data_IF_555378554678
#
_entry.id   IF_555378554678
#
_cell.length_a   1.000
_cell.length_b   1.000
_cell.length_c   1.000
_cell.angle_alpha   90.00
_cell.angle_beta   90.00
_cell.angle_gamma   90.00
#
_symmetry.space_group_name_H-M   'P 1'
#
loop_
_entity.id
_entity.type
_entity.pdbx_description
1 polymer ?
#
# COMPACT_ATOMS: atom_id res chain seq x y z
N UNK A 1 -33.10 7.88 -20.08
CA UNK A 1 -31.43 7.70 -20.09
C UNK A 1 -31.38 5.79 -19.83
N UNK A 2 -30.18 5.35 -20.63
CA UNK A 2 -29.91 3.75 -20.13
C UNK A 2 -29.25 3.42 -19.07
N UNK A 3 -29.20 2.54 -18.86
CA UNK A 3 -28.48 2.25 -17.57
C UNK A 3 -26.98 2.32 -18.15
N UNK A 4 -25.95 2.55 -16.62
CA UNK A 4 -24.53 2.98 -17.33
C UNK A 4 -23.47 1.76 -16.27
N UNK A 5 -22.45 1.29 -16.57
CA UNK A 5 -21.93 0.56 -15.79
C UNK A 5 -20.72 1.22 -15.56
N UNK A 6 -19.89 1.60 -14.10
CA UNK A 6 -18.99 2.39 -13.46
C UNK A 6 -18.13 1.68 -12.44
N UNK A 7 -16.84 2.64 -11.81
CA UNK A 7 -16.42 2.42 -11.04
C UNK A 7 -16.33 3.85 -10.00
N UNK A 8 -16.28 2.92 -8.40
CA UNK A 8 -17.18 4.41 -7.34
C UNK A 8 -15.85 4.68 -7.60
N UNK A 9 -15.45 6.20 -7.78
CA UNK A 9 -14.23 6.94 -6.84
C UNK A 9 -14.29 7.77 -6.36
N UNK A 10 -15.55 7.86 -5.33
CA UNK A 10 -15.95 8.91 -3.92
C UNK A 10 -16.66 8.15 -3.28
N UNK A 11 -16.97 7.51 -2.07
CA UNK A 11 -17.99 7.39 -1.39
C UNK A 11 -18.23 7.94 -0.16
N UNK A 12 -16.89 9.10 -0.28
CA UNK A 12 -16.89 10.55 0.98
C UNK A 12 -18.24 11.20 1.94
N UNK A 13 -19.44 11.09 0.90
CA UNK A 13 -20.32 11.85 0.99
C UNK A 13 -21.34 10.58 1.46
N UNK A 14 -22.34 11.17 2.71
CA UNK A 14 -23.78 10.46 2.85
C UNK A 14 -24.49 10.04 2.17
N UNK A 15 -25.32 9.16 1.75
CA UNK A 15 -26.11 7.97 0.94
C UNK A 15 -25.75 8.63 -0.97
N UNK A 16 -24.51 8.85 -1.04
CA UNK A 16 -23.86 9.67 -2.28
C UNK A 16 -22.41 8.79 -2.78
N UNK A 17 -22.67 8.55 -3.87
CA UNK A 17 -21.02 8.09 -4.32
C UNK A 17 -21.26 8.81 -5.86
N UNK A 18 -19.89 8.61 -6.06
CA UNK A 18 -19.48 9.56 -7.50
C UNK A 18 -18.83 8.04 -7.89
N UNK A 19 -19.39 8.03 -9.52
CA UNK A 19 -18.64 6.75 -10.17
C UNK A 19 -18.43 7.65 -11.50
N UNK A 20 -17.29 6.96 -11.93
CA UNK A 20 -16.46 7.31 -13.49
C UNK A 20 -17.19 5.89 -13.92
N UNK A 21 -17.22 6.43 -14.94
CA UNK A 21 -18.29 5.53 -16.25
C UNK A 21 -17.46 5.97 -17.70
N UNK A 22 -16.76 4.98 -18.32
CA UNK A 22 -15.97 5.32 -19.30
C UNK A 22 -16.76 4.84 -20.33
N UNK A 23 -16.81 5.43 -21.76
CA UNK A 23 -16.84 5.54 -22.74
C UNK A 23 -16.03 5.57 -24.09
N UNK A 24 -15.77 4.35 -24.74
CA UNK A 24 -14.64 4.69 -26.06
C UNK A 24 -15.62 5.56 -26.96
N UNK A 25 -14.76 6.56 -27.77
CA UNK A 25 -15.46 7.08 -28.60
C UNK A 25 -14.24 7.21 -30.09
N UNK A 26 -14.94 6.95 -31.61
CA UNK A 26 -13.80 6.95 -32.31
C UNK A 26 -13.46 8.49 -32.63
N UNK A 27 -12.06 8.91 -32.57
CA UNK A 27 -11.23 10.09 -32.78
C UNK A 27 -11.10 10.05 -34.26
N UNK A 28 -12.06 11.08 -35.18
CA UNK A 28 -12.36 11.13 -36.43
C UNK A 28 -10.96 11.41 -37.07
N UNK A 29 -10.23 12.14 -36.54
CA UNK A 29 -8.89 12.69 -37.03
C UNK A 29 -7.60 11.55 -36.99
N UNK A 30 -7.58 10.87 -35.78
CA UNK A 30 -6.33 9.90 -35.51
C UNK A 30 -6.70 8.49 -36.06
N UNK A 31 -8.03 8.59 -36.60
CA UNK A 31 -8.65 7.11 -36.64
C UNK A 31 -8.36 5.60 -35.56
N UNK A 32 -8.75 6.47 -34.58
CA UNK A 32 -7.99 5.09 -33.21
C UNK A 32 -9.83 5.71 -32.11
N UNK A 33 -10.07 4.80 -31.46
CA UNK A 33 -10.59 5.10 -30.24
C UNK A 33 -10.12 5.35 -28.96
N UNK A 34 -10.39 6.12 -28.49
CA UNK A 34 -9.99 6.77 -27.17
C UNK A 34 -11.07 6.91 -26.45
N UNK A 35 -10.57 6.58 -24.80
CA UNK A 35 -11.72 6.75 -23.91
C UNK A 35 -11.95 8.03 -23.20
N UNK A 36 -13.01 8.13 -23.02
CA UNK A 36 -13.69 9.36 -22.48
C UNK A 36 -14.82 9.05 -20.98
N UNK A 37 -14.02 9.21 -20.06
CA UNK A 37 -14.38 8.94 -18.51
C UNK A 37 -15.18 10.08 -17.98
N UNK A 38 -16.89 9.65 -17.85
CA UNK A 38 -17.59 11.09 -17.45
C UNK A 38 -17.45 10.60 -16.09
N UNK A 39 -18.31 11.43 -14.98
CA UNK A 39 -18.37 11.14 -13.43
C UNK A 39 -19.98 11.31 -13.44
N UNK A 40 -20.23 10.96 -12.45
CA UNK A 40 -21.89 10.57 -12.16
C UNK A 40 -21.98 10.75 -10.59
N UNK A 41 -23.04 11.34 -10.17
CA UNK A 41 -23.04 11.29 -8.49
C UNK A 41 -24.08 10.68 -8.74
N UNK A 42 -24.55 9.35 -7.86
CA UNK A 42 -25.52 8.22 -7.69
C UNK A 42 -25.77 8.49 -6.01
N UNK A 43 -26.91 8.08 -5.88
CA UNK A 43 -27.80 8.03 -4.64
C UNK A 43 -27.27 6.24 -4.51
N UNK A 44 -26.60 5.98 -3.30
CA UNK A 44 -26.51 5.23 -2.53
C UNK A 44 -27.29 5.28 -1.35
N UNK A 45 -28.56 4.22 -1.37
CA UNK A 45 -29.03 4.11 0.29
C UNK A 45 -28.83 3.86 1.53
N UNK A 46 -28.40 2.98 1.18
CA UNK A 46 -27.49 2.10 2.32
C UNK A 46 -25.85 2.24 2.84
N UNK A 47 -25.61 3.56 1.76
CA UNK A 47 -23.81 3.13 1.70
C UNK A 47 -22.86 2.23 1.29
N UNK A 48 -23.55 1.29 1.11
CA UNK A 48 -23.12 -0.30 0.95
C UNK A 48 -22.14 -0.24 0.25
N UNK A 49 -21.68 1.10 -1.32
CA UNK A 49 -20.64 1.39 -2.20
C UNK A 49 -19.15 1.50 -1.24
N UNK A 50 -18.21 0.57 -1.46
CA UNK A 50 -16.53 0.72 -1.38
C UNK A 50 -16.46 1.40 -2.62
N UNK A 51 -15.58 2.52 -2.42
CA UNK A 51 -14.73 2.40 -3.30
C UNK A 51 -13.70 1.40 -4.41
N UNK A 52 -14.05 1.82 -5.69
CA UNK A 52 -12.91 0.79 -6.51
C UNK A 52 -14.57 -0.67 -6.69
N UNK A 53 -15.40 -0.18 -6.00
CA UNK A 53 -16.67 -1.35 -6.21
C UNK A 53 -16.94 -0.66 -8.13
N UNK A 54 -17.57 -1.81 -8.71
CA UNK A 54 -17.60 -1.56 -9.53
C UNK A 54 -19.62 -1.97 -9.71
N UNK A 55 -19.78 -0.61 -10.56
CA UNK A 55 -21.15 -0.83 -10.33
C UNK A 55 -22.07 -0.27 -11.40
N UNK A 56 -23.42 -0.96 -11.11
CA UNK A 56 -24.33 -0.43 -12.08
C UNK A 56 -25.45 0.63 -11.50
N UNK A 57 -25.55 1.92 -12.40
CA UNK A 57 -26.25 2.97 -12.29
C UNK A 57 -27.45 2.83 -13.15
N UNK A 58 -28.89 3.41 -12.32
CA UNK A 58 -30.36 3.25 -13.35
C UNK A 58 -30.11 5.03 -13.17
N UNK A 59 -30.73 5.32 -14.50
CA UNK A 59 -31.32 7.33 -14.25
C UNK A 59 -32.36 7.06 -12.89
N UNK A 60 -32.53 7.95 -12.09
CA UNK A 60 -33.41 8.46 -11.40
C UNK A 60 -34.06 9.55 -11.62
N UNK A 61 -35.37 10.16 -11.19
CA UNK A 61 -35.84 11.29 -10.91
C UNK A 61 -34.50 12.05 -10.04
N UNK A 62 -34.69 13.71 -10.13
CA UNK A 62 -33.89 14.30 -9.61
C UNK A 62 -33.77 14.33 -7.97
N UNK A 63 -32.22 13.95 -7.71
CA UNK A 63 -32.14 13.79 -5.71
C UNK A 63 -31.60 14.85 -5.36
N UNK A 64 -30.77 16.05 -6.46
CA UNK A 64 -29.93 17.09 -6.11
C UNK A 64 -30.07 17.75 -7.56
N UNK A 65 -29.48 18.73 -7.59
CA UNK A 65 -28.95 19.26 -8.59
C UNK A 65 -28.04 18.54 -9.75
N UNK A 66 -27.10 17.64 -9.22
CA UNK A 66 -26.13 17.02 -9.61
C UNK A 66 -26.85 15.38 -9.42
N UNK A 67 -27.39 14.87 -8.75
CA UNK A 67 -27.61 13.70 -8.57
C UNK A 67 -28.94 13.12 -9.57
N UNK A 68 -29.42 12.51 -10.33
CA UNK A 68 -30.09 12.02 -11.41
C UNK A 68 -29.61 10.54 -11.29
N UNK A 69 -29.04 9.93 -10.87
CA UNK A 69 -29.17 8.38 -11.03
C UNK A 69 -28.58 7.72 -9.49
N UNK A 70 -29.39 6.12 -9.45
CA UNK A 70 -29.23 5.20 -8.02
C UNK A 70 -28.15 4.68 -8.63
N UNK A 71 -27.44 3.84 -7.64
CA UNK A 71 -26.62 2.32 -7.13
C UNK A 71 -27.64 1.85 -7.24
N UNK A 72 -27.93 0.85 -8.43
CA UNK A 72 -28.40 -0.64 -8.52
C UNK A 72 -28.60 -1.61 -8.18
N UNK A 73 -26.98 -1.70 -9.06
CA UNK A 73 -26.01 -2.94 -8.43
C UNK A 73 -24.77 -2.66 -8.16
N UNK A 74 -24.48 -3.87 -7.43
CA UNK A 74 -22.86 -3.79 -6.99
C UNK A 74 -22.63 -5.02 -7.43
N UNK A 75 -22.14 -5.02 -8.94
CA UNK A 75 -21.51 -6.17 -9.83
C UNK A 75 -20.47 -6.87 -9.75
N UNK A 76 -19.26 -5.89 -8.75
CA UNK A 76 -18.11 -6.54 -8.46
C UNK A 76 -17.50 -5.59 -7.46
N UNK A 77 -17.14 -6.12 -6.07
CA UNK A 77 -16.64 -5.84 -4.72
C UNK A 77 -15.28 -5.52 -4.95
N UNK A 78 -14.41 -4.46 -4.59
CA UNK A 78 -13.12 -4.09 -4.40
C UNK A 78 -12.15 -4.64 -4.08
N UNK A 79 -11.37 -5.73 -4.78
CA UNK A 79 -11.01 -7.01 -3.23
C UNK A 79 -9.80 -6.16 -3.20
N UNK A 80 -9.57 -6.03 -1.37
CA UNK A 80 -8.78 -5.92 -0.71
C UNK A 80 -8.34 -7.21 -0.07
N UNK A 81 -7.16 -7.34 -0.35
CA UNK A 81 -6.78 -8.57 0.44
C UNK A 81 -6.02 -8.10 1.83
N UNK A 82 -6.50 -8.73 2.85
CA UNK A 82 -5.87 -8.42 4.38
C UNK A 82 -5.03 -9.99 3.98
N UNK A 83 -3.75 -9.44 4.53
CA UNK A 83 -2.81 -11.00 5.01
C UNK A 83 -3.19 -11.40 6.34
N UNK A 84 -3.17 -13.05 6.16
CA UNK A 84 -3.61 -13.56 7.92
C UNK A 84 -2.70 -13.13 8.47
N UNK A 85 -2.88 -12.81 9.63
CA UNK A 85 -2.41 -12.15 10.67
C UNK A 85 -1.60 -13.40 11.60
N UNK A 86 0.23 -13.19 11.29
CA UNK A 86 0.62 -14.37 11.61
C UNK A 86 0.14 -14.64 13.56
N UNK A 87 -0.38 -15.80 13.51
CA UNK A 87 -0.67 -16.22 15.12
C UNK A 87 0.19 -16.72 15.78
N UNK A 88 0.88 -16.11 16.19
CA UNK A 88 2.29 -16.67 16.93
C UNK A 88 1.95 -17.69 18.13
N UNK A 89 2.51 -18.96 17.17
CA UNK A 89 2.83 -20.25 17.68
C UNK A 89 3.19 -20.16 19.21
N UNK A 90 2.79 -19.74 20.22
CA UNK A 90 3.21 -20.06 21.89
C UNK A 90 2.83 -22.14 21.63
N UNK A 91 3.63 -22.19 21.21
CA UNK A 91 4.15 -23.73 21.52
C UNK A 91 4.93 -23.68 22.68
N UNK A 92 4.89 -23.67 24.53
CA UNK A 92 5.29 -23.91 25.40
C UNK A 92 4.36 -25.22 26.12
N UNK A 93 4.86 -26.71 25.76
CA UNK A 93 4.25 -27.68 26.87
C UNK A 93 5.04 -27.19 28.74
N UNK A 94 4.06 -28.00 29.01
CA UNK A 94 4.95 -28.57 30.27
C UNK A 94 4.45 -27.95 31.86
N UNK A 95 3.54 -28.18 32.07
CA UNK A 95 3.26 -29.07 33.90
C UNK A 95 1.50 -29.88 33.98
N UNK A 96 1.61 -30.96 34.41
CA UNK A 96 1.13 -31.53 34.91
C UNK A 96 -0.26 -30.54 36.06
N UNK A 97 -1.45 -30.89 36.56
CA UNK A 97 -1.31 -30.24 37.98
C UNK A 97 -3.00 -30.07 37.54
N UNK A 98 -3.99 -30.79 38.39
CA UNK A 98 -5.08 -30.77 39.18
C UNK A 98 -5.11 -31.21 40.45
N UNK A 99 -5.80 -31.28 41.42
CA UNK A 99 -7.11 -30.53 41.64
C UNK A 99 -7.53 -29.27 42.30
N UNK A 100 -8.74 -28.75 42.88
CA UNK A 100 -9.60 -28.22 44.25
C UNK A 100 -10.15 -26.99 43.78
N UNK A 101 -11.37 -26.80 43.40
CA UNK A 101 -12.71 -27.10 44.77
C UNK A 101 -12.95 -25.62 45.29
N UNK A 102 -13.92 -24.74 45.63
CA UNK A 102 -15.22 -24.15 46.49
C UNK A 102 -14.41 -22.95 46.57
N UNK A 103 -16.01 -22.36 46.82
CA UNK A 103 -16.87 -21.51 47.84
C UNK A 103 -15.83 -19.78 47.79
N UNK A 104 -16.33 -18.44 48.47
CA UNK A 104 -17.61 -18.06 48.10
C UNK A 104 -17.55 -16.96 48.76
N UNK A 105 -18.54 -15.80 48.62
CA UNK A 105 -19.46 -14.69 48.73
C UNK A 105 -18.61 -13.66 49.57
N UNK A 106 -19.21 -12.84 49.81
CA UNK A 106 -19.86 -11.29 50.25
C UNK A 106 -18.40 -10.52 51.04
N UNK A 107 -19.13 -9.20 50.45
CA UNK A 107 -19.54 -7.99 50.93
C UNK A 107 -19.17 -7.45 52.35
N UNK A 108 -18.56 -6.08 51.84
CA UNK A 108 -19.41 -5.45 53.16
C UNK A 108 -18.56 -3.80 53.29
N UNK A 109 -19.16 -3.07 52.73
CA UNK A 109 -19.46 -1.33 53.56
C UNK A 109 -18.73 -0.93 54.44
N UNK A 110 -17.68 0.19 54.40
CA UNK A 110 -17.86 1.73 55.15
C UNK A 110 -17.48 2.75 54.49
N UNK A 111 -18.37 4.21 54.53
CA UNK A 111 -17.95 5.40 54.55
C UNK A 111 -17.23 5.60 55.62
N UNK A 112 -16.16 6.59 55.02
CA UNK A 112 -16.39 8.44 55.88
C UNK A 112 -15.29 8.66 55.89
N UNK A 113 -14.33 9.28 55.76
CA UNK A 113 -14.10 11.07 56.31
C UNK A 113 -13.47 11.95 55.67
N UNK A 114 -13.72 13.04 55.55
CA UNK A 114 -13.05 14.16 54.94
C UNK A 114 -12.09 14.78 55.31
N UNK A 115 -11.16 15.38 54.93
CA UNK A 115 -10.41 16.85 54.83
C UNK A 115 -8.84 16.74 54.11
N UNK A 116 -8.58 18.02 53.41
CA UNK A 116 -7.44 18.61 53.30
C UNK A 116 -6.52 18.70 51.73
N UNK A 117 -6.78 18.79 51.16
CA UNK A 117 -5.63 20.31 50.05
C UNK A 117 -4.11 20.22 51.36
N UNK A 118 -2.53 19.49 49.89
CA UNK A 118 -2.46 20.32 49.76
C UNK A 118 -1.78 19.77 48.14
N UNK A 119 -1.40 21.11 47.86
CA UNK A 119 -0.55 20.58 46.28
C UNK A 119 0.92 20.67 46.12
N UNK A 120 1.53 19.82 45.92
CA UNK A 120 2.89 20.05 45.93
C UNK A 120 3.57 19.79 44.34
N UNK A 121 3.63 20.92 43.53
CA UNK A 121 4.96 21.17 42.38
C UNK A 121 5.46 19.76 41.95
N UNK A 122 5.40 20.06 40.54
CA UNK A 122 5.88 19.32 39.48
C UNK A 122 7.06 18.76 39.53
N UNK A 123 7.43 17.62 38.71
CA UNK A 123 8.85 17.26 38.74
C UNK A 123 9.14 17.27 37.09
N UNK A 124 10.14 17.41 36.94
CA UNK A 124 10.73 17.66 35.24
C UNK A 124 10.28 16.11 34.76
N UNK A 125 9.46 15.69 33.66
CA UNK A 125 8.67 14.84 32.82
C UNK A 125 10.55 14.72 31.91
N UNK A 126 11.83 13.86 32.36
CA UNK A 126 12.56 12.79 31.79
C UNK A 126 11.75 12.56 30.43
N UNK A 127 12.53 13.48 29.13
CA UNK A 127 12.17 13.41 28.01
C UNK A 127 12.73 11.79 27.35
N UNK A 128 11.47 10.84 26.93
CA UNK A 128 11.88 9.57 26.41
C UNK A 128 12.79 10.19 25.21
N UNK A 129 14.00 9.89 24.86
CA UNK A 129 14.36 9.69 23.62
C UNK A 129 13.86 9.41 23.05
N UNK A 130 13.60 10.00 21.83
CA UNK A 130 12.80 9.13 20.18
C UNK A 130 13.46 7.85 20.25
N UNK A 131 12.66 7.15 20.03
CA UNK A 131 13.30 5.54 19.90
C UNK A 131 13.03 5.56 18.48
N UNK A 132 14.67 5.69 17.93
CA UNK A 132 14.38 5.53 16.52
C UNK A 132 14.09 4.35 15.89
N UNK A 133 12.94 3.87 15.15
CA UNK A 133 12.57 2.58 15.08
C UNK A 133 13.36 2.51 13.53
N UNK A 134 14.22 1.94 13.34
CA UNK A 134 15.11 1.65 12.00
C UNK A 134 13.85 0.91 11.50
N UNK A 135 13.57 1.23 10.88
CA UNK A 135 12.64 0.42 9.73
C UNK A 135 13.16 -0.58 8.83
N UNK A 136 13.07 -2.00 9.44
CA UNK A 136 13.55 -3.06 8.46
C UNK A 136 12.30 -3.41 7.96
N UNK A 137 12.94 -3.95 6.38
CA UNK A 137 12.01 -4.63 5.46
C UNK A 137 11.56 -5.88 6.03
N UNK A 138 10.31 -6.02 5.80
CA UNK A 138 9.58 -7.52 6.13
C UNK A 138 9.59 -8.24 4.99
N UNK A 139 10.19 -9.97 5.29
CA UNK A 139 9.76 -10.82 4.54
C UNK A 139 8.58 -11.31 4.16
N UNK A 140 7.76 -11.87 2.92
CA UNK A 140 6.33 -11.94 2.97
C UNK A 140 6.42 -13.32 3.26
N UNK A 141 5.05 -13.72 3.62
CA UNK A 141 4.35 -14.85 4.04
C UNK A 141 4.50 -16.15 3.31
N UNK A 142 5.24 -17.53 3.08
CA UNK A 142 5.15 -18.30 2.30
C UNK A 142 4.12 -18.81 1.57
N UNK A 143 4.39 -18.41 -0.06
CA UNK A 143 3.69 -18.52 -1.02
C UNK A 143 3.23 -17.28 -1.50
N UNK A 144 3.55 -15.72 -0.83
CA UNK A 144 3.42 -14.80 -1.20
C UNK A 144 4.84 -14.54 -1.83
N UNK A 145 4.53 -13.72 -2.94
CA UNK A 145 5.52 -12.16 -3.38
C UNK A 145 5.31 -11.44 -2.87
N UNK A 146 6.32 -10.17 -2.53
CA UNK A 146 6.46 -8.66 -2.03
C UNK A 146 6.92 -7.80 -3.46
N UNK A 147 6.16 -7.06 -3.97
CA UNK A 147 7.03 -6.01 -4.98
C UNK A 147 7.39 -5.00 -4.10
N UNK A 148 8.49 -4.18 -3.82
CA UNK A 148 8.54 -3.02 -3.64
C UNK A 148 8.63 -2.10 -4.84
N UNK A 149 8.10 -1.06 -4.92
CA UNK A 149 8.00 0.09 -5.80
C UNK A 149 8.43 1.14 -5.03
N UNK A 150 9.38 2.24 -5.99
CA UNK A 150 9.51 3.51 -5.96
C UNK A 150 10.04 4.64 -7.20
N UNK A 151 8.88 6.03 -6.96
CA UNK A 151 9.20 6.57 -8.02
C UNK A 151 10.21 8.08 -7.51
N UNK A 152 10.81 8.22 -8.64
CA UNK A 152 11.61 9.66 -8.26
C UNK A 152 11.87 10.36 -9.15
N UNK A 153 11.83 11.93 -9.01
CA UNK A 153 12.07 12.76 -9.69
C UNK A 153 13.05 14.00 -9.50
N UNK A 154 13.71 14.41 -9.98
CA UNK A 154 14.18 15.58 -9.71
C UNK A 154 14.14 17.11 -9.85
N UNK A 155 12.61 17.06 -9.96
CA UNK A 155 12.01 18.94 -9.91
C UNK A 155 10.58 18.16 -10.02
N UNK A 156 9.40 18.93 -10.12
CA UNK A 156 7.92 18.75 -10.31
C UNK A 156 7.18 19.94 -11.22
N UNK A 157 7.30 19.86 -12.33
CA UNK A 157 7.78 18.28 -12.98
C UNK A 157 9.38 18.33 -13.16
N UNK A 158 10.35 17.20 -13.50
CA UNK A 158 11.31 17.29 -13.82
C UNK A 158 12.32 15.70 -14.07
N UNK A 159 13.53 15.23 -14.58
CA UNK A 159 13.62 14.51 -15.16
C UNK A 159 13.55 13.56 -14.21
N UNK A 160 12.66 11.89 -14.49
CA UNK A 160 11.74 10.89 -13.70
C UNK A 160 12.27 9.70 -13.88
N UNK A 161 12.01 8.77 -12.64
CA UNK A 161 12.27 7.01 -13.39
C UNK A 161 11.30 6.51 -12.04
N UNK A 162 11.48 5.53 -12.41
CA UNK A 162 10.85 4.44 -11.70
C UNK A 162 11.71 2.80 -11.31
N UNK A 163 11.06 2.70 -10.19
CA UNK A 163 11.83 1.14 -9.45
C UNK A 163 11.16 0.59 -8.77
N UNK A 164 11.83 -0.68 -9.04
CA UNK A 164 10.76 -1.71 -7.98
C UNK A 164 11.67 -3.00 -8.02
N UNK A 165 11.27 -3.93 -7.15
CA UNK A 165 11.63 -5.50 -6.84
C UNK A 165 10.91 -6.35 -6.12
N UNK A 166 10.62 -7.65 -7.18
CA UNK A 166 10.25 -8.95 -6.19
C UNK A 166 10.91 -10.05 -5.94
N UNK A 167 10.33 -9.74 -4.64
CA UNK A 167 10.96 -10.65 -3.75
C UNK A 167 9.92 -11.67 -3.00
N UNK A 168 11.09 -13.03 -2.79
CA UNK A 168 10.30 -14.18 -2.14
C UNK A 168 9.95 -14.15 -0.54
N UNK A 169 9.52 -15.34 -0.04
CA UNK A 169 9.25 -15.20 1.40
C UNK A 169 10.82 -15.57 2.35
N UNK A 170 11.96 -16.06 1.26
CA UNK A 170 12.83 -15.92 2.28
C UNK A 170 14.23 -14.38 1.55
N UNK A 171 13.58 -13.63 1.05
CA UNK A 171 13.97 -12.65 0.58
C UNK A 171 15.19 -12.73 -0.51
N UNK A 172 15.20 -13.18 -1.21
CA UNK A 172 15.27 -13.58 -2.59
C UNK A 172 14.98 -13.05 -3.76
N UNK A 173 15.63 -11.85 -3.94
CA UNK A 173 14.72 -11.34 -5.42
C UNK A 173 14.70 -12.07 -6.73
N UNK A 174 13.64 -12.05 -7.48
CA UNK A 174 13.27 -12.85 -8.38
C UNK A 174 13.10 -12.00 -9.90
N UNK A 175 12.88 -10.71 -9.57
CA UNK A 175 12.54 -9.56 -10.75
C UNK A 175 12.70 -8.11 -10.35
N UNK A 176 13.71 -7.26 -11.20
CA UNK A 176 13.78 -6.34 -10.69
C UNK A 176 13.95 -4.98 -11.93
N UNK A 177 13.35 -3.65 -11.86
CA UNK A 177 13.80 -3.25 -13.16
C UNK A 177 13.66 -1.69 -12.79
N UNK A 178 14.37 -0.92 -13.68
CA UNK A 178 14.80 0.58 -13.17
C UNK A 178 14.06 1.20 -14.80
N UNK A 179 13.43 1.75 -14.86
CA UNK A 179 12.63 2.44 -15.94
C UNK A 179 12.90 4.29 -16.13
N UNK A 180 12.93 4.31 -17.10
CA UNK A 180 13.14 5.85 -17.61
C UNK A 180 11.72 6.22 -18.09
N UNK A 181 11.70 7.68 -17.60
CA UNK A 181 9.90 7.83 -17.56
C UNK A 181 9.98 9.63 -18.28
N UNK A 182 10.73 10.05 -18.79
CA UNK A 182 11.89 11.26 -19.03
C UNK A 182 10.98 12.31 -18.31
N UNK A 183 10.41 13.66 -18.94
CA UNK A 183 10.14 14.63 -17.77
C UNK A 183 8.42 14.35 -17.21
N UNK A 184 8.74 14.21 -16.05
CA UNK A 184 7.19 13.67 -14.96
C UNK A 184 7.47 14.02 -13.40
N UNK A 185 6.18 14.02 -12.78
CA UNK A 185 6.08 15.02 -11.32
C UNK A 185 6.41 13.65 -10.63
N UNK A 186 6.94 14.12 -9.30
CA UNK A 186 7.35 12.95 -8.24
C UNK A 186 5.96 12.22 -8.19
N UNK A 187 4.57 12.62 -7.73
CA UNK A 187 3.10 11.63 -7.91
C UNK A 187 2.90 10.82 -9.50
N UNK A 188 3.35 11.73 -10.30
CA UNK A 188 3.49 10.58 -11.34
C UNK A 188 3.99 9.53 -11.83
N UNK A 189 5.75 9.58 -10.93
CA UNK A 189 6.49 8.46 -11.30
C UNK A 189 6.66 7.27 -10.32
N UNK A 190 5.68 8.05 -8.78
CA UNK A 190 5.29 6.93 -8.33
C UNK A 190 4.00 5.76 -8.67
N UNK A 191 3.30 6.19 -8.90
CA UNK A 191 1.82 5.62 -9.79
C UNK A 191 2.45 5.04 -11.14
N UNK A 192 3.47 5.11 -11.65
CA UNK A 192 3.94 4.51 -12.72
C UNK A 192 4.84 3.63 -12.62
N UNK A 193 5.68 3.56 -11.34
CA UNK A 193 6.54 2.74 -11.11
C UNK A 193 5.73 1.78 -10.41
N UNK A 194 4.61 1.66 -9.61
CA UNK A 194 3.47 0.97 -9.22
C UNK A 194 2.77 -0.22 -10.64
N UNK A 195 2.43 0.78 -11.59
CA UNK A 195 1.86 0.13 -12.71
C UNK A 195 2.92 -0.62 -13.16
N UNK A 196 3.97 -0.62 -13.47
CA UNK A 196 5.15 -1.18 -13.97
C UNK A 196 5.51 -2.88 -13.61
N UNK A 197 5.45 -2.39 -12.34
CA UNK A 197 5.72 -3.59 -11.18
C UNK A 197 5.04 -4.42 -11.38
N UNK A 198 3.47 -4.17 -11.58
CA UNK A 198 2.38 -4.85 -11.06
C UNK A 198 2.39 -5.85 -13.06
N UNK A 199 2.13 -4.66 -13.74
CA UNK A 199 2.37 -5.29 -15.24
C UNK A 199 3.54 -6.37 -15.15
N UNK A 200 4.90 -6.33 -14.82
CA UNK A 200 5.97 -7.18 -14.63
C UNK A 200 5.68 -8.77 -14.60
N UNK A 201 4.87 -8.34 -13.08
CA UNK A 201 4.50 -9.53 -12.27
C UNK A 201 3.71 -10.31 -13.00
N UNK A 202 2.38 -9.60 -13.27
CA UNK A 202 1.25 -10.50 -14.14
C UNK A 202 1.81 -11.06 -15.76
N UNK A 203 2.78 -10.22 -16.26
CA UNK A 203 3.91 -10.76 -17.48
C UNK A 203 4.55 -12.62 -16.81
N UNK A 204 4.92 -12.55 -15.53
CA UNK A 204 5.39 -13.61 -15.25
C UNK A 204 4.22 -14.08 -14.55
N UNK A 205 3.46 -14.54 -14.61
CA UNK A 205 2.55 -15.31 -14.13
C UNK A 205 2.19 -15.26 -12.50
N UNK A 206 2.50 -14.12 -11.44
CA UNK A 206 2.48 -14.43 -10.49
C UNK A 206 1.15 -13.63 -10.19
N UNK A 207 0.26 -14.71 -9.35
CA UNK A 207 -0.54 -14.61 -8.90
C UNK A 207 -1.36 -13.78 -7.10
N UNK A 208 -0.11 -13.86 -6.62
CA UNK A 208 -0.19 -13.55 -4.77
C UNK A 208 0.86 -12.95 -4.53
N UNK A 209 0.60 -11.17 -4.59
CA UNK A 209 1.31 -10.13 -4.58
C UNK A 209 1.06 -9.60 -3.36
N UNK A 210 1.77 -8.99 -2.17
CA UNK A 210 1.60 -7.80 -1.42
C UNK A 210 2.63 -6.55 -2.38
N UNK A 211 2.10 -5.59 -2.48
CA UNK A 211 2.98 -3.88 -3.07
C UNK A 211 2.79 -2.94 -1.76
N UNK A 212 4.03 -2.50 -1.82
CA UNK A 212 4.62 -1.84 -1.01
C UNK A 212 5.62 -0.56 -1.45
N UNK A 213 5.24 0.60 -1.01
CA UNK A 213 5.47 1.85 -1.49
C UNK A 213 5.72 2.51 -0.02
N UNK A 214 6.83 3.11 -0.05
CA UNK A 214 7.07 4.53 0.65
C UNK A 214 6.31 6.16 0.73
N UNK A 215 5.37 5.86 -0.25
CA UNK A 215 4.43 6.94 -1.22
C UNK A 215 2.87 6.59 -0.53
N UNK A 216 2.53 7.55 0.87
CA UNK A 216 1.60 7.24 1.46
C UNK A 216 0.35 7.68 0.76
N UNK A 217 0.75 8.62 0.28
CA UNK A 217 -0.51 9.34 -0.96
C UNK A 217 -0.60 7.85 -2.37
N UNK A 218 0.13 7.43 -2.65
CA UNK A 218 0.44 6.66 -3.38
C UNK A 218 -1.00 5.36 -3.03
N UNK A 219 -0.47 4.84 -1.55
CA UNK A 219 -1.06 3.97 -0.78
C UNK A 219 -2.55 4.57 -0.35
N UNK A 220 -2.95 5.90 -0.22
CA UNK A 220 -4.63 6.21 0.14
C UNK A 220 -5.22 6.29 -1.13
N UNK A 221 -4.51 6.57 -2.27
CA UNK A 221 -5.29 6.68 -3.34
C UNK A 221 -5.88 5.24 -4.28
N UNK A 222 -5.09 4.20 -3.82
CA UNK A 222 -4.97 2.98 -4.32
C UNK A 222 -6.06 1.85 -2.96
N UNK A 223 -5.63 2.60 -2.20
CA UNK A 223 -6.65 2.22 -0.93
C UNK A 223 -7.91 3.51 -0.82
N UNK A 224 -8.44 3.89 -1.68
CA UNK A 224 -9.59 5.18 -1.95
C UNK A 224 -9.58 5.58 -0.61
N UNK A 225 -8.71 6.02 0.43
CA UNK A 225 -8.91 6.88 1.57
C UNK A 225 -8.74 8.58 0.35
N UNK A 226 -7.94 8.48 -0.61
CA UNK A 226 -7.89 9.74 -1.01
C UNK A 226 -8.65 9.97 -2.70
N UNK A 227 -9.10 11.06 -3.19
CA UNK A 227 -8.98 10.90 -4.54
C UNK A 227 -8.31 11.07 -5.51
N UNK A 228 -8.40 10.01 -6.59
CA UNK A 228 -7.76 10.00 -7.26
C UNK A 228 -7.21 11.38 -8.38
N UNK A 229 -5.87 11.72 -8.03
CA UNK A 229 -5.64 12.98 -8.90
C UNK A 229 -5.40 12.62 -10.35
N UNK A 230 -6.08 13.51 -10.95
CA UNK A 230 -6.33 13.38 -12.62
C UNK A 230 -5.23 13.20 -13.75
N UNK A 231 -3.52 13.80 -12.51
CA UNK A 231 -2.62 13.11 -13.45
C UNK A 231 -1.99 11.82 -13.42
N UNK A 232 -2.34 11.17 -12.47
CA UNK A 232 -2.30 9.40 -12.48
C UNK A 232 -3.35 8.74 -12.42
N UNK A 233 -4.37 9.21 -13.21
CA UNK A 233 -5.58 8.49 -13.42
C UNK A 233 -5.67 7.32 -14.22
N UNK A 234 -4.85 7.52 -15.44
CA UNK A 234 -4.46 6.52 -16.28
C UNK A 234 -4.10 5.06 -15.66
N UNK A 235 -2.98 5.44 -15.09
CA UNK A 235 -1.99 4.30 -14.29
C UNK A 235 -2.60 3.72 -13.42
N UNK A 236 -3.75 4.58 -12.68
CA UNK A 236 -4.57 4.01 -11.87
C UNK A 236 -5.65 3.11 -12.18
N UNK A 237 -6.49 3.71 -13.41
CA UNK A 237 -7.34 2.66 -13.92
C UNK A 237 -6.45 1.57 -14.93
N UNK A 238 -5.77 1.62 -15.30
CA UNK A 238 -4.64 0.23 -15.78
C UNK A 238 -3.85 -0.78 -14.83
N UNK A 239 -3.88 -0.48 -13.42
CA UNK A 239 -3.58 -1.10 -12.36
C UNK A 239 -4.65 -1.70 -12.03
N UNK A 240 -5.76 -1.35 -11.88
CA UNK A 240 -7.42 -2.10 -11.70
C UNK A 240 -7.66 -2.87 -12.05
N UNK A 241 -7.45 -2.67 -14.01
CA UNK A 241 -7.53 -3.74 -15.07
C UNK A 241 -6.54 -4.87 -14.67
N UNK A 242 -5.10 -4.54 -14.41
CA UNK A 242 -4.23 -5.52 -13.90
C UNK A 242 -4.52 -6.39 -12.70
N UNK A 243 -4.79 -6.01 -11.55
CA UNK A 243 -5.17 -6.48 -10.24
C UNK A 243 -6.36 -7.67 -10.74
N UNK A 244 -7.53 -7.32 -11.25
CA UNK A 244 -8.87 -7.91 -11.31
C UNK A 244 -9.29 -9.15 -11.26
N UNK A 245 -7.87 -10.47 -11.45
CA UNK A 245 -8.05 -11.68 -10.81
C UNK A 245 -7.12 -12.30 -10.09
N UNK A 246 -6.30 -11.15 -9.07
CA UNK A 246 -5.27 -11.47 -8.45
C UNK A 246 -5.53 -11.26 -7.33
N UNK A 247 -5.17 -11.84 -6.20
CA UNK A 247 -5.24 -11.89 -5.03
C UNK A 247 -3.96 -11.24 -4.37
N UNK A 248 -4.44 -9.89 -4.01
CA UNK A 248 -3.25 -8.38 -3.71
C UNK A 248 -3.90 -7.33 -2.54
N UNK A 249 -2.68 -6.97 -1.86
CA UNK A 249 -2.43 -6.22 -1.01
C UNK A 249 -1.56 -4.43 -0.76
N UNK A 250 -2.40 -4.00 -0.26
CA UNK A 250 -0.76 -2.39 -0.88
C UNK A 250 -0.52 -2.01 0.81
N UNK A 251 0.33 -2.24 1.02
CA UNK A 251 1.18 -1.67 2.05
C UNK A 251 1.93 -0.56 2.29
N UNK A 252 2.11 0.66 3.25
CA UNK A 252 2.77 1.58 3.21
C UNK A 252 4.31 1.01 4.10
N UNK A 253 5.46 1.63 4.03
CA UNK A 253 6.55 1.26 4.36
C UNK A 253 7.05 2.60 4.87
N UNK A 254 8.19 2.92 5.50
CA UNK A 254 8.83 3.86 5.88
C UNK A 254 10.26 3.90 4.51
N UNK A 255 10.87 4.57 4.39
CA UNK A 255 11.70 5.07 3.09
C UNK A 255 12.92 3.62 3.48
N UNK A 256 13.94 3.65 4.56
CA UNK A 256 14.70 3.10 5.11
C UNK A 256 14.48 1.35 4.29
N UNK A 257 13.24 0.81 4.95
CA UNK A 257 12.13 -0.49 4.09
C UNK A 257 12.27 -0.17 2.65
N UNK A 258 12.35 0.96 2.17
CA UNK A 258 12.30 0.52 0.50
C UNK A 258 13.75 0.96 -0.05
N UNK A 259 14.91 1.14 0.67
CA UNK A 259 15.75 1.56 -0.02
C UNK A 259 16.26 0.77 -1.60
N UNK A 260 15.94 -0.37 -1.66
CA UNK A 260 16.11 -1.01 -2.93
C UNK A 260 15.66 -0.97 -4.02
N UNK A 261 14.36 -0.37 -3.92
CA UNK A 261 13.14 0.48 -5.16
C UNK A 261 13.56 1.50 -5.13
N UNK A 262 13.94 2.75 -4.43
CA UNK A 262 14.79 3.73 -4.37
C UNK A 262 16.00 3.82 -5.27
N UNK A 263 17.08 2.64 -5.01
CA UNK A 263 17.78 2.94 -5.52
C UNK A 263 17.76 2.42 -7.06
N UNK A 264 16.78 1.94 -7.49
CA UNK A 264 16.10 1.22 -8.88
C UNK A 264 15.72 2.61 -9.41
N UNK A 265 14.68 3.53 -8.89
CA UNK A 265 13.63 4.47 -9.19
C UNK A 265 15.37 5.76 -9.57
N UNK A 266 16.23 6.01 -8.77
CA UNK A 266 17.34 6.76 -9.02
C UNK A 266 17.64 6.17 -9.87
N UNK A 267 18.45 5.09 -10.28
CA UNK A 267 19.14 4.49 -11.37
C UNK A 267 18.05 4.58 -13.11
N UNK A 268 16.69 4.31 -12.60
CA UNK A 268 16.07 4.75 -14.10
C UNK A 268 15.66 6.06 -14.33
N UNK A 269 16.08 6.86 -13.29
CA UNK A 269 15.64 8.29 -13.46
C UNK A 269 16.95 8.65 -14.24
N UNK A 270 18.11 8.65 -13.58
CA UNK A 270 19.49 9.07 -14.40
C UNK A 270 19.89 8.15 -15.67
N UNK A 271 19.10 7.47 -15.97
CA UNK A 271 19.22 6.08 -17.17
C UNK A 271 18.50 7.19 -18.29
N UNK A 272 18.74 7.40 -19.16
CA UNK A 272 18.05 6.93 -20.64
C UNK A 272 17.13 6.04 -21.09
N UNK A 273 17.47 4.93 -20.74
CA UNK A 273 16.87 3.64 -21.15
C UNK A 273 16.07 2.84 -20.25
N UNK A 274 15.19 1.85 -19.86
CA UNK A 274 14.87 1.31 -19.01
C UNK A 274 15.03 -0.21 -19.17
N UNK A 275 15.54 -0.94 -17.82
CA UNK A 275 15.63 -2.18 -18.17
C UNK A 275 14.97 -3.22 -17.01
N UNK A 276 14.84 -4.44 -17.53
CA UNK A 276 14.59 -5.26 -16.58
C UNK A 276 15.18 -6.52 -15.89
N UNK A 277 15.68 -6.94 -14.80
CA UNK A 277 16.78 -7.47 -14.33
C UNK A 277 15.58 -8.97 -14.18
N UNK A 278 16.53 -10.10 -14.35
CA UNK A 278 15.81 -11.28 -14.25
C UNK A 278 16.83 -12.27 -14.14
N UNK A 279 16.64 -13.27 -12.38
CA UNK A 279 17.75 -13.73 -11.49
C UNK A 279 18.66 -14.93 -12.57
N UNK A 280 18.35 -15.50 -14.13
CA UNK A 280 18.52 -16.41 -14.46
C UNK A 280 19.32 -15.60 -15.95
N UNK A 281 19.12 -14.72 -16.19
CA UNK A 281 19.16 -14.06 -17.53
C UNK A 281 20.20 -12.80 -18.00
N UNK A 282 19.84 -11.70 -16.68
CA UNK A 282 20.43 -9.92 -16.24
C UNK A 282 20.13 -10.13 -15.17
N UNK A 283 21.59 -10.26 -14.06
CA UNK A 283 21.83 -9.92 -12.96
C UNK A 283 21.57 -8.57 -12.57
N UNK A 284 21.02 -8.32 -11.54
CA UNK A 284 20.77 -6.98 -10.75
C UNK A 284 22.48 -6.25 -10.76
N UNK A 285 22.30 -5.12 -10.42
CA UNK A 285 23.91 -4.40 -10.20
C UNK A 285 24.38 -4.87 -8.74
N UNK A 286 25.70 -5.25 -8.70
CA UNK A 286 26.51 -5.45 -7.36
C UNK A 286 25.91 -4.57 -5.92
N UNK A 287 25.99 -2.98 -6.19
CA UNK A 287 25.24 -2.32 -5.36
C UNK A 287 24.11 -2.66 -4.67
N UNK A 288 23.22 -3.25 -5.10
CA UNK A 288 21.44 -3.32 -5.28
C UNK A 288 21.94 -5.06 -4.47
N UNK A 289 22.67 -5.85 -5.31
CA UNK A 289 22.80 -7.24 -4.36
C UNK A 289 22.97 -6.96 -2.84
N UNK A 290 24.00 -6.28 -2.74
CA UNK A 290 24.50 -5.32 -1.10
C UNK A 290 23.01 -5.25 -0.27
N UNK A 291 22.45 -4.30 -0.94
CA UNK A 291 21.04 -4.06 -0.25
C UNK A 291 19.65 -5.17 -0.16
N UNK A 292 19.54 -5.75 -1.10
CA UNK A 292 18.71 -7.03 -1.29
C UNK A 292 19.11 -7.84 -0.01
N UNK A 293 20.57 -8.34 0.35
CA UNK A 293 21.36 -9.18 1.24
C UNK A 293 20.99 -8.84 2.32
N UNK A 294 20.79 -7.08 2.75
CA UNK A 294 20.58 -6.43 4.20
C UNK A 294 19.76 -6.89 4.65
N UNK A 295 18.66 -6.16 3.42
CA UNK A 295 17.31 -6.47 3.63
C UNK A 295 16.94 -8.31 4.00
N UNK A 296 17.24 -8.97 3.14
CA UNK A 296 17.27 -10.36 3.70
C UNK A 296 17.97 -11.11 5.24
N UNK A 297 18.28 -10.73 5.83
CA UNK A 297 19.03 -11.05 6.78
C UNK A 297 18.52 -10.52 8.17
N UNK A 298 17.73 -9.46 8.26
CA UNK A 298 16.77 -8.66 9.05
C UNK A 298 17.36 -8.70 10.44
N UNK A 299 18.53 -8.61 10.27
CA UNK A 299 19.54 -8.25 11.54
C UNK A 299 18.54 -7.21 12.82
N UNK A 300 18.52 -6.96 14.01
CA UNK A 300 18.41 -5.63 14.42
C UNK A 300 19.43 -5.15 14.90
N UNK A 301 19.80 -3.76 14.53
CA UNK A 301 21.01 -3.09 14.52
C UNK A 301 22.11 -3.79 15.58
N UNK A 302 21.66 -3.82 16.40
CA UNK A 302 22.77 -4.33 17.58
C UNK A 302 23.38 -5.28 17.71
N UNK A 303 24.26 -5.52 16.50
CA UNK A 303 25.54 -6.42 16.62
C UNK A 303 26.04 -5.61 15.59
N UNK A 304 26.81 -4.46 15.47
CA UNK A 304 27.89 -4.29 14.94
C UNK A 304 28.50 -3.34 15.68
N UNK A 305 28.53 -3.36 16.92
CA UNK A 305 29.62 -2.54 17.76
C UNK A 305 29.99 -3.22 18.60
N UNK A 306 30.43 -3.86 19.22
CA UNK A 306 31.63 -4.48 20.27
C UNK A 306 32.29 -5.29 19.85
N UNK A 307 34.01 -5.01 19.37
CA UNK A 307 34.79 -5.46 18.25
C UNK A 307 36.01 -4.64 18.24
N UNK A 308 36.34 -3.57 19.38
CA UNK A 308 37.41 -2.39 19.15
C UNK A 308 37.71 -2.53 20.27
N UNK A 309 38.78 -2.94 21.42
CA UNK A 309 39.11 -2.54 22.61
C UNK A 309 40.14 -3.29 22.64
N UNK A 310 41.40 -2.18 22.38
CA UNK A 310 42.67 -3.07 22.65
C UNK A 310 43.18 -3.22 23.75
N UNK A 311 44.10 -4.29 24.42
CA UNK A 311 44.94 -4.51 25.85
C UNK A 311 46.33 -5.44 24.94
N UNK A 312 46.80 -4.20 25.06
CA UNK A 312 48.59 -4.30 25.37
C UNK A 312 48.18 -4.22 26.97
N UNK A 313 48.96 -5.66 27.22
CA UNK A 313 49.55 -5.75 28.66
C UNK A 313 49.95 -7.08 28.95
#
# INVERSE_FOLDING_TARGET
>A
MKPVVGMVVSNKMQKSVVVAVDRLFHHKVYNRYVKRTSKFMAHDENNECNMGDRVRLDPSRPLSKHKHWVVAEILKKARIYVPPTQVASNASTTAMGSPSQVASDASTTAMGSVSKTETPLSMPSQGLAPTTTTAIWRKPPIGILKLNVDGASSGNPGRAGGGGILRNHQGKWLIAFASHYGTTTNVAAEFRALYEGVKLCKEEGYKKIILESDSMMLVDVITHKMVVPWQVWTWWESFWMLVENYEWSITHTLREGNSAADFLASMGKNSLTSVVFRQGSNPIPEELVELVHKDSLALPDSILETGNDEETG
#
